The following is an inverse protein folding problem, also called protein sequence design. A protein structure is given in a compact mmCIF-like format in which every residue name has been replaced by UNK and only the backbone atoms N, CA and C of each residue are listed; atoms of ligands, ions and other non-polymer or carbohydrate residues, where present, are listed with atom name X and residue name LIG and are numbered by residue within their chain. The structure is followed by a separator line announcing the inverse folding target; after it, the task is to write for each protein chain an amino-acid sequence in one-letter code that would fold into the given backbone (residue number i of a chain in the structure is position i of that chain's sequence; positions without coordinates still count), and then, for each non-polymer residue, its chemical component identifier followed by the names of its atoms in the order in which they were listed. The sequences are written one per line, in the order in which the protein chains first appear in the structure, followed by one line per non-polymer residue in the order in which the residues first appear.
data_IF_416661905454
#
_entry.id   IF_416661905454
#
_cell.length_a   1.000
_cell.length_b   1.000
_cell.length_c   1.000
_cell.angle_alpha   90.00
_cell.angle_beta   90.00
_cell.angle_gamma   90.00
#
_symmetry.space_group_name_H-M   'P 1'
#
loop_
_entity.id
_entity.type
_entity.pdbx_description
1 polymer ?
#
# COMPACT_ATOMS: atom_id res chain seq x y z
N UNK A 1 -4.53 11.73 -11.47
CA UNK A 1 -5.47 11.56 -10.24
C UNK A 1 -5.54 9.79 -9.73
N UNK A 2 -5.95 9.49 -8.38
CA UNK A 2 -5.30 8.39 -7.88
C UNK A 2 -6.66 7.63 -8.28
N UNK A 3 -7.67 8.05 -8.83
CA UNK A 3 -9.02 6.94 -8.95
C UNK A 3 -8.67 6.48 -10.43
N UNK A 4 -7.62 6.79 -11.10
CA UNK A 4 -7.22 6.06 -12.35
C UNK A 4 -6.64 4.72 -11.60
N UNK A 5 -6.35 4.15 -10.51
CA UNK A 5 -5.24 3.17 -9.97
C UNK A 5 -6.89 2.03 -10.11
N UNK A 6 -7.83 2.58 -10.33
CA UNK A 6 -8.92 1.68 -9.90
C UNK A 6 -9.39 0.73 -11.16
N UNK A 7 -8.27 1.05 -12.32
CA UNK A 7 -8.09 0.63 -13.90
C UNK A 7 -6.58 -0.18 -13.68
N UNK A 8 -6.76 -1.19 -14.01
CA UNK A 8 -5.43 -2.44 -14.07
C UNK A 8 -4.74 -2.16 -14.82
N UNK A 9 -4.98 -1.15 -15.95
CA UNK A 9 -3.79 -1.23 -17.01
C UNK A 9 -2.82 0.04 -16.63
N UNK A 10 -3.78 1.12 -15.90
CA UNK A 10 -3.18 2.13 -15.38
C UNK A 10 -2.46 1.97 -13.71
N UNK A 11 -2.91 0.87 -13.28
CA UNK A 11 -2.39 0.66 -12.05
C UNK A 11 -0.29 -0.16 -12.82
N UNK A 12 -0.59 -1.34 -13.78
CA UNK A 12 0.38 -1.83 -14.52
C UNK A 12 1.47 -0.74 -14.88
N UNK A 13 0.83 0.48 -15.39
CA UNK A 13 1.45 1.18 -16.33
C UNK A 13 2.27 2.71 -15.30
N UNK A 14 1.74 2.47 -14.49
CA UNK A 14 2.40 3.31 -13.19
C UNK A 14 2.49 2.86 -11.81
N UNK A 15 3.40 2.14 -11.79
CA UNK A 15 3.65 0.65 -10.72
C UNK A 15 4.63 1.40 -9.65
N UNK A 16 5.41 2.88 -9.90
CA UNK A 16 6.33 3.27 -8.95
C UNK A 16 5.96 4.47 -8.56
N UNK A 17 5.95 4.96 -7.66
CA UNK A 17 5.37 6.37 -6.52
C UNK A 17 6.73 6.84 -6.18
N UNK A 18 7.18 8.25 -6.80
CA UNK A 18 7.93 8.83 -6.09
C UNK A 18 7.68 9.62 -4.89
N UNK A 19 8.04 9.41 -3.67
CA UNK A 19 8.06 10.68 -2.41
C UNK A 19 8.60 11.55 -2.68
N UNK A 20 8.52 12.79 -3.07
CA UNK A 20 9.78 14.22 -2.43
C UNK A 20 9.41 14.42 -1.26
N UNK A 21 10.52 14.51 -0.44
CA UNK A 21 10.54 15.50 1.20
C UNK A 21 11.20 16.51 0.83
N UNK A 22 11.11 17.41 1.77
CA UNK A 22 11.72 18.69 1.96
C UNK A 22 13.41 18.40 2.51
N UNK A 23 13.72 17.39 2.99
CA UNK A 23 14.69 16.96 3.96
C UNK A 23 15.52 15.56 2.87
N UNK A 24 15.58 15.52 1.90
CA UNK A 24 16.33 14.81 0.82
C UNK A 24 15.87 15.39 -0.01
N UNK A 25 17.12 15.18 -0.92
CA UNK A 25 17.27 15.60 -2.95
C UNK A 25 17.14 14.54 -3.65
N UNK A 26 16.90 13.59 -3.18
CA UNK A 26 16.30 12.21 -3.46
C UNK A 26 15.09 11.59 -3.46
N UNK A 27 14.02 11.54 -4.12
CA UNK A 27 12.59 10.80 -3.66
C UNK A 27 13.06 9.56 -3.01
N UNK A 28 11.82 9.42 -2.64
CA UNK A 28 11.83 7.71 -1.83
C UNK A 28 11.00 7.12 -2.84
N UNK A 29 11.18 6.07 -3.56
CA UNK A 29 10.74 4.91 -4.25
C UNK A 29 9.55 4.19 -3.29
N UNK A 30 8.43 3.92 -4.10
CA UNK A 30 7.26 3.06 -3.31
C UNK A 30 6.68 2.40 -4.44
N UNK A 31 6.70 0.91 -4.31
CA UNK A 31 6.12 0.07 -5.45
C UNK A 31 4.09 -0.45 -4.78
N UNK A 32 3.74 -0.23 -5.83
CA UNK A 32 1.91 -0.33 -4.84
C UNK A 32 1.93 -1.97 -5.15
N UNK A 33 1.11 -2.44 -4.22
CA UNK A 33 1.19 -3.80 -3.66
C UNK A 33 -1.08 -4.10 -3.51
N UNK A 34 -1.20 -2.87 -3.30
CA UNK A 34 -2.74 -3.51 -3.26
C UNK A 34 -3.21 -2.07 -3.63
N UNK A 35 -4.69 -2.12 -4.36
CA UNK A 35 -5.45 -1.37 -4.58
C UNK A 35 -7.57 -1.99 -3.93
N UNK A 36 -7.72 -0.94 -2.89
CA UNK A 36 -8.93 -1.65 -1.90
C UNK A 36 -9.57 -0.18 -2.42
N UNK A 37 -10.60 -0.27 -2.95
CA UNK A 37 -12.30 0.01 -2.76
C UNK A 37 -12.95 0.08 -1.48
N UNK A 38 -12.49 0.98 -0.72
CA UNK A 38 -13.44 0.56 0.46
C UNK A 38 -14.49 1.34 0.76
N UNK A 39 -15.73 1.44 -0.33
CA UNK A 39 -16.81 1.88 -0.30
C UNK A 39 -17.53 1.16 0.37
N UNK A 40 -18.52 2.09 1.62
CA UNK A 40 -19.50 1.15 2.34
C UNK A 40 -20.70 0.15 1.35
N UNK A 41 -20.79 0.98 0.10
CA UNK A 41 -21.28 -0.55 -0.64
C UNK A 41 -20.91 -1.65 -0.55
N UNK A 42 -19.54 -2.48 -1.03
CA UNK A 42 -19.18 -3.28 -0.57
C UNK A 42 -18.92 -3.66 0.59
N UNK A 43 -17.95 -3.15 1.20
CA UNK A 43 -17.69 -3.61 3.11
C UNK A 43 -18.66 -3.35 3.66
N UNK A 44 -19.57 -2.66 4.00
CA UNK A 44 -20.33 -1.79 4.84
C UNK A 44 -19.19 -1.32 6.05
N UNK A 45 -17.74 -1.39 5.60
CA UNK A 45 -16.84 -1.00 6.40
C UNK A 45 -16.26 0.85 6.55
N UNK A 46 -16.64 1.71 6.46
CA UNK A 46 -16.39 2.85 6.18
C UNK A 46 -14.59 3.29 6.79
N UNK A 47 -14.64 2.22 7.98
CA UNK A 47 -13.52 2.77 9.01
C UNK A 47 -12.58 1.59 8.57
N UNK A 48 -12.45 0.65 7.61
CA UNK A 48 -11.69 -0.03 7.56
C UNK A 48 -10.17 0.39 7.16
N UNK A 49 -9.72 1.56 6.29
CA UNK A 49 -8.90 2.01 6.38
C UNK A 49 -8.47 2.71 7.88
N UNK A 50 -9.16 3.61 8.16
CA UNK A 50 -8.59 4.27 9.64
C UNK A 50 -8.16 2.99 10.69
N UNK A 51 -8.91 2.16 10.69
CA UNK A 51 -8.52 0.99 11.95
C UNK A 51 -7.22 0.22 11.15
N UNK A 52 -6.64 0.23 9.96
CA UNK A 52 -5.54 -0.24 9.47
C UNK A 52 -4.59 0.91 9.66
N UNK A 53 -4.70 2.73 9.54
CA UNK A 53 -3.79 2.97 10.26
C UNK A 53 -3.01 3.04 11.39
N UNK A 54 -3.93 2.71 11.90
CA UNK A 54 -3.36 2.86 13.45
C UNK A 54 -2.07 1.85 14.07
N UNK A 55 -2.62 0.73 12.83
CA UNK A 55 -1.29 -0.55 12.50
C UNK A 55 -0.32 -0.27 12.08
N UNK A 56 -0.19 1.10 11.48
CA UNK A 56 0.64 1.32 10.67
C UNK A 56 1.66 2.66 11.57
N UNK A 57 1.18 2.89 12.55
CA UNK A 57 1.66 4.36 13.10
C UNK A 57 2.89 4.20 13.91
N UNK A 58 3.64 2.76 14.21
CA UNK A 58 5.17 2.38 14.39
C UNK A 58 5.51 2.92 13.10
N UNK A 59 5.67 2.65 11.64
CA UNK A 59 6.43 3.02 10.83
C UNK A 59 6.81 4.39 10.42
N UNK A 60 6.21 5.47 11.32
CA UNK A 60 6.14 6.58 11.34
C UNK A 60 7.44 7.17 11.94
N UNK A 61 7.91 6.57 12.81
CA UNK A 61 9.22 6.42 12.97
C UNK A 61 10.60 6.04 12.25
N UNK A 62 11.66 6.49 12.73
CA UNK A 62 12.82 6.70 11.70
C UNK A 62 13.27 5.37 12.31
N UNK A 63 14.07 4.82 10.87
CA UNK A 63 14.51 3.26 10.65
C UNK A 63 15.31 3.04 11.92
N UNK A 64 16.11 3.70 12.66
CA UNK A 64 17.12 3.44 13.75
C UNK A 64 15.98 2.90 15.28
N UNK A 65 14.84 3.49 15.03
CA UNK A 65 14.01 3.25 15.97
C UNK A 65 12.90 2.28 15.60
N UNK A 66 12.95 1.73 14.53
CA UNK A 66 12.18 0.83 13.95
C UNK A 66 12.67 -0.92 14.52
N UNK A 67 13.84 -0.90 14.05
CA UNK A 67 14.68 -1.79 14.74
C UNK A 67 14.08 -2.29 16.40
N UNK A 68 13.79 -1.58 17.16
CA UNK A 68 14.13 -2.22 18.31
C UNK A 68 12.51 -1.35 18.91
N UNK A 69 11.48 -1.58 17.89
CA UNK A 69 10.04 -1.07 18.75
C UNK A 69 9.33 -1.85 19.02
N UNK A 70 9.37 -2.84 17.91
CA UNK A 70 7.82 -3.96 17.32
C UNK A 70 7.73 -5.08 18.10
N UNK A 71 7.21 -5.27 19.17
CA UNK A 71 6.84 -7.00 20.01
C UNK A 71 6.53 -7.80 18.84
N UNK A 72 6.68 -9.08 18.81
CA UNK A 72 6.24 -9.90 18.34
C UNK A 72 4.71 -9.81 18.02
N UNK A 73 4.04 -9.57 19.06
CA UNK A 73 2.38 -9.67 18.48
C UNK A 73 2.06 -7.86 17.80
N UNK A 74 2.81 -7.24 18.03
CA UNK A 74 2.33 -6.57 16.66
C UNK A 74 3.45 -6.73 15.40
N UNK A 75 4.43 -7.15 15.50
CA UNK A 75 4.33 -7.86 14.09
C UNK A 75 3.83 -8.59 13.48
N UNK A 76 2.78 -9.97 14.85
CA UNK A 76 2.08 -10.51 13.86
C UNK A 76 0.76 -9.69 13.34
N UNK A 77 0.53 -8.67 14.29
CA UNK A 77 -0.91 -7.85 13.78
C UNK A 77 -0.75 -7.22 12.59
N UNK A 78 0.10 -6.69 12.13
CA UNK A 78 0.80 -6.11 11.01
C UNK A 78 0.77 -6.93 9.83
N UNK A 79 1.66 -8.30 9.69
CA UNK A 79 1.42 -9.30 8.69
C UNK A 79 -0.05 -9.82 8.63
N UNK A 80 -0.93 -9.95 9.31
CA UNK A 80 -2.17 -10.14 9.83
C UNK A 80 -3.30 -8.73 8.74
N UNK A 81 -2.65 -7.65 9.17
CA UNK A 81 -3.27 -6.56 8.24
C UNK A 81 -2.79 -6.61 6.82
N UNK A 82 -1.85 -6.67 6.42
CA UNK A 82 -1.19 -7.42 5.35
C UNK A 82 -1.57 -7.95 4.18
N UNK A 83 -2.14 -9.64 4.82
CA UNK A 83 -3.30 -10.33 4.32
C UNK A 83 -4.27 -10.08 3.90
N UNK A 84 -5.10 -9.28 4.78
CA UNK A 84 -6.22 -8.81 4.75
C UNK A 84 -6.53 -7.13 3.67
N UNK A 85 -5.33 -6.94 3.68
CA UNK A 85 -5.68 -5.19 3.09
C UNK A 85 -5.59 -6.20 1.67
N UNK A 86 -4.53 -6.95 1.44
CA UNK A 86 -4.38 -8.36 0.10
C UNK A 86 -5.57 -8.60 -0.57
N UNK A 87 -6.16 -9.53 0.42
CA UNK A 87 -7.48 -10.45 0.60
C UNK A 87 -8.74 -9.23 -0.28
N UNK A 88 -8.72 -7.88 0.44
CA UNK A 88 -9.89 -6.99 -0.43
C UNK A 88 -8.79 -6.17 -1.42
N UNK A 89 -7.88 -6.16 -1.88
CA UNK A 89 -7.49 -5.44 -3.16
C UNK A 89 -8.34 -6.00 -4.21
N UNK A 90 -8.33 -4.85 -5.44
CA UNK A 90 -9.05 -5.30 -6.81
C UNK A 90 -8.22 -5.92 -7.35
N UNK A 91 -6.58 -6.63 -7.36
CA UNK A 91 -5.19 -6.81 -7.82
C UNK A 91 -4.62 -7.31 -7.06
N UNK A 92 -4.18 -8.61 -7.51
CA UNK A 92 -3.26 -9.33 -7.15
C UNK A 92 -1.95 -8.83 -7.78
N UNK A 93 -0.74 -8.96 -6.85
CA UNK A 93 0.60 -8.82 -6.95
C UNK A 93 1.11 -9.55 -6.26
N UNK A 94 1.29 -11.08 -6.25
CA UNK A 94 1.98 -11.75 -5.18
C UNK A 94 3.37 -11.78 -5.51
N UNK A 95 4.28 -11.74 -6.64
CA UNK A 95 5.53 -11.46 -6.60
C UNK A 95 6.17 -10.43 -5.55
N UNK A 96 5.20 -9.10 -6.11
CA UNK A 96 5.92 -8.07 -4.44
C UNK A 96 5.63 -8.25 -3.01
N UNK A 97 6.19 -9.09 -2.52
CA UNK A 97 6.44 -9.22 -0.95
C UNK A 97 6.23 -8.48 -0.45
N UNK A 98 5.62 -8.72 0.84
CA UNK A 98 4.88 -7.40 1.99
C UNK A 98 5.25 -8.04 3.20
N UNK A 99 6.23 -7.82 4.27
CA UNK A 99 6.13 -8.11 5.59
C UNK A 99 6.06 -6.81 6.60
N UNK A 100 6.08 -7.13 8.13
CA UNK A 100 6.22 -6.19 8.80
C UNK A 100 7.47 -5.42 8.81
N UNK A 101 8.36 -5.64 8.29
CA UNK A 101 9.71 -5.07 7.85
C UNK A 101 9.93 -3.45 6.92
N UNK A 102 8.81 -3.81 6.18
CA UNK A 102 8.58 -2.83 5.15
C UNK A 102 8.32 -1.24 5.31
N UNK A 103 8.13 -0.63 5.30
CA UNK A 103 7.79 0.81 5.24
C UNK A 103 6.68 0.60 4.26
N UNK A 104 4.94 1.02 4.71
CA UNK A 104 4.10 1.47 4.09
C UNK A 104 3.66 2.46 3.72
N UNK A 105 3.18 2.88 2.54
CA UNK A 105 2.49 4.45 2.32
C UNK A 105 1.55 3.82 1.72
N UNK A 106 0.45 4.62 2.75
CA UNK A 106 -1.21 4.38 2.05
C UNK A 106 -1.80 5.84 1.26
N UNK A 107 -1.76 5.78 0.55
CA UNK A 107 -2.47 6.94 -0.71
C UNK A 107 -3.86 6.77 -0.61
N UNK A 108 -4.96 7.97 0.12
CA UNK A 108 -6.02 7.60 0.24
C UNK A 108 -6.63 8.88 -0.53
N UNK A 109 -7.70 8.47 -1.29
CA UNK A 109 -8.46 9.77 -1.96
C UNK A 109 -10.17 9.40 -1.46
N UNK A 110 -10.61 10.24 -1.34
CA UNK A 110 -12.36 10.19 -1.50
C UNK A 110 -12.95 10.28 -2.80
N UNK A 111 -13.82 8.92 -3.26
CA UNK A 111 -14.09 8.66 -3.66
C UNK A 111 -15.89 9.13 -4.39
N UNK A 112 -16.14 9.90 -5.13
CA UNK A 112 -17.04 10.82 -5.40
C UNK A 112 -18.63 10.36 -5.61
N UNK A 113 -18.38 8.73 -5.83
CA UNK A 113 -19.51 7.73 -6.66
C UNK A 113 -20.44 8.13 -5.37
N UNK A 114 -20.23 7.36 -4.79
CA UNK A 114 -20.96 7.16 -3.20
C UNK A 114 -20.89 8.19 -1.97
N UNK A 115 -21.67 8.88 -1.14
CA UNK A 115 -21.19 8.77 -0.18
C UNK A 115 -20.46 8.37 1.51
N UNK A 116 -19.54 8.85 1.92
CA UNK A 116 -18.32 8.12 2.22
C UNK A 116 -17.26 7.34 1.97
N UNK A 117 -17.50 7.11 0.31
CA UNK A 117 -16.48 6.08 -0.56
C UNK A 117 -14.76 6.51 -0.34
N UNK A 118 -14.13 5.59 -0.51
CA UNK A 118 -12.72 5.92 -0.05
C UNK A 118 -11.69 4.21 -0.93
N UNK A 119 -10.91 5.22 -1.52
CA UNK A 119 -10.32 4.79 -2.47
C UNK A 119 -8.60 4.42 -1.64
N UNK A 120 -8.09 3.60 -1.28
CA UNK A 120 -6.91 3.29 -0.73
C UNK A 120 -5.86 2.84 -2.28
N UNK A 121 -4.55 3.18 -1.84
CA UNK A 121 -3.45 2.66 -2.68
C UNK A 121 -2.40 2.10 -1.90
N UNK A 122 -2.22 0.82 -1.48
CA UNK A 122 -1.70 0.26 -0.64
C UNK A 122 -0.05 0.17 -1.51
N UNK A 123 1.34 0.50 -0.96
CA UNK A 123 2.65 0.37 -1.32
C UNK A 123 3.40 0.51 -0.36
N UNK A 124 4.71 -0.27 -0.97
CA UNK A 124 5.44 -0.42 0.28
C UNK A 124 7.13 0.43 -0.30
N UNK A 125 7.80 0.68 -0.01
CA UNK A 125 9.31 1.06 0.02
C UNK A 125 10.03 0.32 -0.63
N UNK A 126 10.63 0.83 -2.06
CA UNK A 126 11.44 -0.35 -2.39
C UNK A 126 12.80 -1.28 -1.77
N UNK A 127 13.32 -2.36 -1.64
CA UNK A 127 14.03 -2.82 -0.86
C UNK A 127 15.37 -2.67 -1.32
N UNK A 128 16.45 -3.28 -0.59
CA UNK A 128 17.82 -2.86 -1.36
C UNK A 128 17.80 -3.94 -2.47
N UNK A 129 18.29 -3.54 -3.24
CA UNK A 129 18.90 -4.30 -4.58
C UNK A 129 17.51 -4.08 -5.58
N UNK A 130 16.19 -3.70 -5.25
CA UNK A 130 15.38 -3.28 -6.11
C UNK A 130 15.41 -2.00 -7.08
N UNK A 131 15.00 -1.48 -7.87
CA UNK A 131 15.17 -0.59 -8.92
C UNK A 131 13.58 -0.20 -9.08
N UNK A 132 13.09 0.81 -9.35
CA UNK A 132 11.63 1.23 -10.34
C UNK A 132 11.28 0.43 -10.95
N UNK A 133 12.01 0.25 -12.44
CA UNK A 133 12.52 -0.59 -13.46
C UNK A 133 12.07 -2.14 -13.08
N UNK A 134 12.63 -2.71 -12.14
CA UNK A 134 12.67 -3.76 -11.64
C UNK A 134 11.57 -4.51 -10.96
N UNK A 135 10.77 -3.51 -9.84
CA UNK A 135 9.42 -3.83 -9.75
C UNK A 135 8.49 -3.68 -10.59
N UNK A 136 8.85 -2.35 -12.07
CA UNK A 136 7.24 -2.23 -12.53
C UNK A 136 7.61 -3.24 -13.66
N UNK A 137 8.60 -4.38 -13.54
CA UNK A 137 8.25 -5.87 -14.76
C UNK A 137 7.70 -6.78 -13.92
N UNK A 138 7.77 -6.36 -12.54
CA UNK A 138 7.06 -7.28 -11.65
C UNK A 138 5.10 -7.01 -11.31
N UNK A 139 5.49 -5.77 -11.48
CA UNK A 139 3.77 -5.45 -11.93
C UNK A 139 3.06 -6.07 -13.06
N UNK A 140 3.58 -5.62 -13.99
CA UNK A 140 3.24 -6.18 -15.26
C UNK A 140 2.49 -7.70 -15.19
N UNK A 141 2.41 -8.40 -14.59
CA UNK A 141 1.79 -9.49 -13.82
C UNK A 141 0.78 -9.44 -13.05
N UNK A 142 0.65 -8.63 -12.38
CA UNK A 142 -0.81 -7.62 -11.70
C UNK A 142 -1.85 -8.43 -12.34
N UNK A 143 -2.78 -9.40 -12.05
CA UNK A 143 -4.22 -9.51 -12.20
C UNK A 143 -4.99 -8.93 -11.27
N UNK A 144 -6.41 -9.10 -12.12
CA UNK A 144 -7.45 -8.47 -11.59
C UNK A 144 -8.05 -9.47 -10.51
N UNK A 145 -8.69 -9.59 -9.22
CA UNK A 145 -9.12 -10.18 -8.37
C UNK A 145 -10.76 -9.80 -8.41
N UNK A 146 -11.54 -10.92 -8.75
CA UNK A 146 -13.16 -10.97 -8.72
C UNK A 146 -13.64 -10.71 -7.10
#
# INVERSE_FOLDING_TARGET
NMDHYMELDYFKANSTIALYSLYSDEPTYYVPFAAVDASVAKEHDSYFFLRRFSVFEPWVLSDDERENTLTPEEIATVDESIAEIRARSMYAVPEIEVDSTDRILALVTCSYELPDARFTLFCRALREGETPESVAAIVQNATAMN
#
